data_IF_157690598859
#
_entry.id   IF_157690598859
#
_cell.length_a   1.000
_cell.length_b   1.000
_cell.length_c   1.000
_cell.angle_alpha   90.00
_cell.angle_beta   90.00
_cell.angle_gamma   90.00
#
_symmetry.space_group_name_H-M   'P 1'
#
loop_
_entity.id
_entity.type
_entity.pdbx_description
1 polymer ?
#
# COMPACT_ATOMS: atom_id res chain seq x y z
N UNK A 1 14.10 7.82 2.47
CA UNK A 1 13.63 6.78 2.46
C UNK A 1 11.98 6.90 1.58
N UNK A 2 12.26 7.83 1.57
CA UNK A 2 10.58 7.70 1.10
C UNK A 2 10.42 6.98 -0.47
N UNK A 3 9.31 6.87 -0.24
CA UNK A 3 8.79 5.76 -1.43
C UNK A 3 7.57 6.28 -2.37
N UNK A 4 7.16 7.06 -3.34
CA UNK A 4 6.12 6.42 -4.13
C UNK A 4 5.08 5.65 -4.03
N UNK A 5 4.04 5.31 -4.00
CA UNK A 5 3.08 4.25 -3.95
C UNK A 5 3.50 3.14 -4.78
N UNK A 6 3.53 1.56 -4.58
CA UNK A 6 4.05 0.85 -5.12
C UNK A 6 3.13 -0.31 -5.50
N UNK A 7 3.11 -1.10 -6.21
CA UNK A 7 2.20 -2.71 -5.99
C UNK A 7 3.30 -3.24 -5.91
N UNK A 8 3.18 -4.22 -4.73
CA UNK A 8 4.19 -4.94 -4.20
C UNK A 8 4.01 -6.78 -4.69
N UNK A 9 2.80 -7.00 -5.03
CA UNK A 9 2.04 -8.51 -4.97
C UNK A 9 1.06 -8.44 -6.10
N UNK A 10 0.36 -8.78 -6.84
CA UNK A 10 -1.14 -9.21 -7.37
C UNK A 10 -1.60 -10.12 -7.10
N UNK A 11 -3.08 -10.08 -6.60
CA UNK A 11 -4.05 -11.12 -6.70
C UNK A 11 -3.36 -12.44 -7.74
N UNK A 12 -3.17 -13.95 -7.00
CA UNK A 12 -2.99 -14.90 -7.92
C UNK A 12 -3.88 -15.14 -8.47
N UNK A 13 -5.06 -15.56 -8.16
CA UNK A 13 -6.06 -16.61 -8.24
C UNK A 13 -7.17 -15.65 -9.61
N UNK A 14 -7.30 -14.33 -9.01
CA UNK A 14 -8.03 -13.43 -10.12
C UNK A 14 -7.19 -12.77 -11.22
N UNK A 15 -5.62 -12.46 -10.51
CA UNK A 15 -4.79 -12.12 -12.24
C UNK A 15 -4.70 -13.34 -13.13
N UNK A 16 -4.13 -14.14 -12.62
CA UNK A 16 -3.04 -15.65 -13.38
C UNK A 16 -4.13 -16.28 -13.47
N UNK A 17 -5.03 -16.73 -13.47
CA UNK A 17 -6.41 -17.14 -13.90
C UNK A 17 -7.17 -16.52 -14.74
N UNK A 18 -7.24 -15.50 -15.26
CA UNK A 18 -7.88 -14.65 -16.50
C UNK A 18 -6.93 -14.75 -17.05
N UNK A 19 -5.57 -14.41 -16.94
CA UNK A 19 -4.54 -14.40 -17.72
C UNK A 19 -4.20 -15.92 -18.49
N UNK A 20 -4.40 -16.74 -18.01
CA UNK A 20 -4.48 -18.30 -18.20
C UNK A 20 -5.57 -18.72 -19.15
N UNK A 21 -6.62 -17.94 -18.84
CA UNK A 21 -7.73 -18.95 -19.41
C UNK A 21 -8.17 -17.72 -20.73
N UNK A 22 -7.54 -16.59 -20.78
CA UNK A 22 -7.08 -15.50 -22.10
C UNK A 22 -6.16 -16.30 -22.87
N UNK A 23 -5.17 -16.87 -22.52
CA UNK A 23 -3.98 -17.59 -23.51
C UNK A 23 -4.77 -18.73 -23.80
N UNK A 24 -5.48 -19.65 -23.00
CA UNK A 24 -5.92 -21.15 -23.41
C UNK A 24 -6.64 -20.81 -24.50
N UNK A 25 -7.67 -20.17 -24.55
CA UNK A 25 -8.81 -19.56 -25.51
C UNK A 25 -7.67 -18.90 -26.62
N UNK A 26 -6.84 -18.22 -26.68
CA UNK A 26 -6.22 -18.10 -27.70
C UNK A 26 -5.72 -19.11 -28.31
N UNK A 27 -5.08 -19.55 -27.68
CA UNK A 27 -4.09 -21.25 -28.24
C UNK A 27 -5.26 -21.82 -28.69
N UNK A 28 -6.50 -22.18 -28.24
CA UNK A 28 -7.48 -23.08 -29.17
C UNK A 28 -8.20 -21.94 -30.20
N UNK A 29 -8.36 -21.42 -30.07
CA UNK A 29 -8.78 -20.31 -31.48
C UNK A 29 -7.82 -20.80 -32.81
N UNK A 30 -6.41 -20.29 -32.13
CA UNK A 30 -5.26 -20.81 -33.30
C UNK A 30 -5.34 -22.31 -33.66
N UNK A 31 -5.54 -23.13 -32.90
CA UNK A 31 -5.70 -24.40 -33.14
C UNK A 31 -6.63 -24.82 -34.31
N UNK A 32 -8.07 -24.47 -34.19
CA UNK A 32 -9.39 -24.22 -34.45
C UNK A 32 -9.56 -23.14 -36.19
N UNK A 33 -8.47 -22.28 -36.28
CA UNK A 33 -8.08 -21.67 -37.66
C UNK A 33 -6.69 -22.10 -38.24
N UNK A 34 -6.11 -23.02 -38.05
CA UNK A 34 -4.99 -23.48 -37.99
C UNK A 34 -5.70 -24.57 -38.92
N UNK A 35 -6.59 -25.75 -37.98
CA UNK A 35 -7.09 -27.07 -38.27
C UNK A 35 -8.02 -26.68 -39.59
N UNK A 36 -8.90 -25.51 -39.54
CA UNK A 36 -10.14 -25.51 -40.77
C UNK A 36 -9.15 -25.31 -41.98
N UNK A 37 -7.91 -24.48 -42.12
CA UNK A 37 -7.45 -24.15 -43.37
C UNK A 37 -6.58 -25.60 -43.38
N UNK A 38 -6.45 -26.79 -43.10
CA UNK A 38 -5.40 -28.02 -43.34
C UNK A 38 -6.28 -28.47 -44.22
N UNK A 39 -5.27 -29.41 -45.26
CA UNK A 39 -5.86 -30.16 -46.32
C UNK A 39 -6.77 -31.08 -45.33
N UNK A 40 -7.77 -31.73 -46.23
CA UNK A 40 -8.46 -33.07 -45.80
C UNK A 40 -7.65 -34.51 -45.08
N UNK A 41 -6.68 -34.26 -46.01
CA UNK A 41 -5.79 -35.27 -45.78
C UNK A 41 -4.37 -35.00 -44.61
N UNK A 42 -4.71 -34.13 -44.50
CA UNK A 42 -3.54 -34.07 -42.75
C UNK A 42 -4.84 -33.91 -41.74
N UNK A 43 -5.66 -33.56 -41.86
CA UNK A 43 -7.10 -33.31 -40.34
C UNK A 43 -6.87 -34.90 -40.35
N UNK A 44 -6.58 -35.99 -40.81
CA UNK A 44 -7.03 -37.40 -40.18
C UNK A 44 -6.19 -37.62 -39.53
N UNK A 45 -4.56 -37.12 -39.54
CA UNK A 45 -3.44 -37.53 -38.38
C UNK A 45 -3.43 -36.70 -37.05
N UNK A 46 -3.14 -37.23 -36.32
CA UNK A 46 -2.81 -36.17 -34.62
C UNK A 46 -2.01 -35.23 -34.92
N UNK A 47 -1.94 -34.05 -34.53
CA UNK A 47 -3.21 -33.60 -33.68
C UNK A 47 -4.46 -33.54 -34.35
N UNK A 48 -4.07 -32.99 -35.58
CA UNK A 48 -4.94 -32.12 -36.18
C UNK A 48 -6.74 -32.85 -36.23
N UNK A 49 -6.54 -34.14 -35.86
CA UNK A 49 -8.10 -35.03 -35.82
C UNK A 49 -8.99 -34.48 -34.74
N UNK A 50 -7.88 -34.28 -33.92
CA UNK A 50 -9.45 -33.56 -32.48
C UNK A 50 -10.00 -32.25 -32.90
N UNK A 51 -11.13 -32.29 -32.53
CA UNK A 51 -12.06 -31.11 -32.83
C UNK A 51 -12.50 -30.23 -31.09
N UNK A 52 -11.46 -29.79 -30.94
CA UNK A 52 -11.44 -29.48 -29.29
C UNK A 52 -12.88 -28.05 -29.21
N UNK A 53 -12.80 -27.38 -29.92
CA UNK A 53 -13.30 -26.09 -30.54
C UNK A 53 -14.01 -25.75 -32.05
N UNK A 54 -15.15 -25.58 -32.13
CA UNK A 54 -15.40 -24.63 -32.95
C UNK A 54 -14.86 -23.37 -33.19
N UNK A 55 -14.95 -22.66 -34.24
CA UNK A 55 -14.12 -21.48 -34.19
C UNK A 55 -15.33 -20.26 -33.98
N UNK A 56 -17.12 -20.61 -33.62
CA UNK A 56 -17.62 -19.33 -33.21
C UNK A 56 -17.26 -19.88 -31.34
N UNK A 57 -17.47 -20.78 -31.08
CA UNK A 57 -16.86 -21.31 -29.54
C UNK A 57 -15.68 -20.67 -29.16
N UNK A 58 -14.73 -21.04 -29.84
CA UNK A 58 -13.28 -20.17 -29.75
C UNK A 58 -13.17 -18.74 -29.69
N UNK A 59 -14.12 -18.27 -30.71
CA UNK A 59 -13.99 -16.80 -30.90
C UNK A 59 -14.95 -16.24 -29.55
N UNK A 60 -16.12 -16.65 -29.43
CA UNK A 60 -16.41 -16.53 -27.96
C UNK A 60 -15.90 -17.11 -26.59
N UNK A 61 -15.14 -17.62 -26.76
CA UNK A 61 -14.09 -17.86 -25.72
C UNK A 61 -12.98 -17.14 -25.32
N UNK A 62 -12.89 -16.72 -26.30
CA UNK A 62 -11.63 -15.19 -26.51
C UNK A 62 -12.15 -13.91 -26.11
N UNK A 63 -13.65 -13.71 -26.15
CA UNK A 63 -13.82 -13.03 -26.28
C UNK A 63 -14.64 -12.39 -24.52
N UNK A 64 -14.93 -13.80 -24.50
CA UNK A 64 -15.43 -13.58 -23.00
C UNK A 64 -14.20 -13.40 -21.97
N UNK A 65 -13.42 -14.61 -22.01
CA UNK A 65 -12.48 -14.22 -21.03
C UNK A 65 -11.55 -13.05 -21.34
N UNK A 66 -11.49 -12.96 -22.66
CA UNK A 66 -10.83 -10.96 -23.05
C UNK A 66 -11.72 -9.94 -22.42
N UNK A 67 -12.74 -9.93 -22.46
CA UNK A 67 -13.70 -8.84 -22.12
C UNK A 67 -13.44 -8.56 -20.26
N UNK A 68 -13.33 -10.29 -19.69
CA UNK A 68 -13.11 -10.25 -18.24
C UNK A 68 -12.06 -9.82 -17.98
N UNK A 69 -11.07 -10.13 -18.57
CA UNK A 69 -9.84 -9.43 -18.07
C UNK A 69 -9.54 -7.88 -18.35
N UNK A 70 -10.01 -7.01 -18.92
CA UNK A 70 -10.23 -5.81 -19.51
C UNK A 70 -11.07 -5.17 -18.35
N UNK A 71 -12.03 -6.20 -17.92
CA UNK A 71 -12.92 -5.18 -16.84
C UNK A 71 -12.50 -5.18 -15.80
N UNK A 72 -11.54 -6.40 -15.68
CA UNK A 72 -11.05 -6.66 -13.91
C UNK A 72 -9.72 -5.27 -14.10
N UNK A 73 -8.50 -5.20 -15.07
CA UNK A 73 -7.77 -4.37 -15.14
C UNK A 73 -8.49 -3.03 -14.98
N UNK A 74 -9.62 -2.46 -15.68
CA UNK A 74 -10.14 -1.32 -15.36
C UNK A 74 -10.35 -1.30 -13.88
N UNK A 75 -11.45 -1.90 -13.12
CA UNK A 75 -11.54 -2.17 -11.93
C UNK A 75 -10.90 -1.94 -11.23
N UNK A 76 -9.54 -2.80 -11.06
CA UNK A 76 -8.29 -2.85 -10.41
C UNK A 76 -7.45 -1.15 -10.21
N UNK A 77 -7.67 -0.68 -11.39
CA UNK A 77 -7.61 0.90 -11.61
C UNK A 77 -8.58 1.98 -11.31
N UNK A 78 -9.39 1.67 -10.64
CA UNK A 78 -10.59 2.79 -9.97
C UNK A 78 -10.43 2.40 -8.62
N UNK A 79 -10.23 0.81 -7.67
CA UNK A 79 -10.16 0.77 -6.80
C UNK A 79 -8.83 0.90 -5.93
N UNK A 80 -8.09 1.29 -6.70
CA UNK A 80 -6.40 1.75 -6.32
C UNK A 80 -6.50 2.81 -5.44
N UNK A 81 -6.36 1.94 -4.19
CA UNK A 81 -6.01 3.48 -2.88
C UNK A 81 -4.78 4.09 -3.54
N UNK A 82 -5.08 5.01 -2.97
CA UNK A 82 -4.12 6.47 -3.05
C UNK A 82 -3.46 7.15 -1.40
N UNK A 83 -2.83 6.18 -0.91
CA UNK A 83 -2.67 6.84 0.64
C UNK A 83 -1.30 7.82 0.21
N UNK A 84 -2.01 8.42 1.15
CA UNK A 84 -1.29 9.63 1.26
C UNK A 84 -1.04 10.26 2.68
N UNK A 85 -0.28 11.12 3.22
CA UNK A 85 -0.11 11.69 4.67
C UNK A 85 -0.02 13.29 4.66
N UNK A 86 -0.26 13.15 5.95
CA UNK A 86 -0.32 14.85 6.15
C UNK A 86 -0.18 15.03 7.75
N UNK A 87 0.43 16.19 8.15
CA UNK A 87 0.72 16.33 9.43
C UNK A 87 0.44 17.63 9.43
N UNK A 88 0.24 17.92 10.84
CA UNK A 88 0.07 19.31 11.23
C UNK A 88 0.21 19.84 12.83
N UNK A 89 0.73 20.99 13.33
CA UNK A 89 0.82 21.15 14.70
C UNK A 89 -1.01 21.16 15.37
N UNK A 90 -0.84 20.26 16.29
CA UNK A 90 -1.83 20.86 17.19
C UNK A 90 -1.84 20.89 18.83
N UNK A 91 -2.76 21.81 19.12
CA UNK A 91 -2.98 21.73 20.71
C UNK A 91 -3.87 20.69 21.38
N UNK A 92 -3.63 20.35 22.61
CA UNK A 92 -4.16 19.36 23.43
C UNK A 92 -4.30 17.82 23.35
N UNK A 93 -3.46 17.47 22.08
CA UNK A 93 -3.35 16.22 22.25
C UNK A 93 -1.70 15.60 22.97
N UNK A 94 -0.96 16.15 23.24
CA UNK A 94 -0.05 15.71 24.31
C UNK A 94 -0.42 16.62 25.24
N UNK A 95 0.27 15.93 26.48
CA UNK A 95 0.06 16.22 27.97
C UNK A 95 0.41 17.87 27.86
N UNK A 96 -0.22 18.52 29.34
CA UNK A 96 0.07 19.86 29.63
C UNK A 96 -0.59 20.96 28.54
N UNK A 97 -1.34 20.40 27.47
CA UNK A 97 -1.56 21.48 26.45
C UNK A 97 -0.19 22.01 25.96
N UNK A 98 0.39 20.84 25.71
CA UNK A 98 1.82 21.04 24.57
C UNK A 98 1.55 21.04 23.56
N UNK A 99 2.19 22.23 22.22
CA UNK A 99 1.79 21.69 21.24
C UNK A 99 2.45 20.41 20.65
N UNK A 100 2.30 19.83 19.56
CA UNK A 100 2.60 18.46 19.21
C UNK A 100 2.22 18.48 17.51
N UNK A 101 3.34 17.67 16.80
CA UNK A 101 3.64 17.55 15.09
C UNK A 101 2.26 15.96 15.16
N UNK A 102 1.17 16.48 15.02
CA UNK A 102 0.91 15.15 14.83
C UNK A 102 0.35 14.32 13.33
N UNK A 103 0.44 13.06 13.04
CA UNK A 103 0.72 12.75 11.93
C UNK A 103 -0.26 11.77 11.81
N UNK A 104 -0.97 12.23 10.24
CA UNK A 104 -2.15 10.86 9.68
C UNK A 104 -1.87 10.81 8.39
N UNK A 105 -2.33 9.22 8.45
CA UNK A 105 -2.17 8.51 7.13
C UNK A 105 -3.73 9.06 6.87
N UNK A 106 -3.99 9.00 4.99
CA UNK A 106 -5.46 9.40 3.91
C UNK A 106 -5.35 8.22 3.16
N UNK A 107 -6.14 8.10 3.09
CA UNK A 107 -6.71 7.53 1.49
C UNK A 107 -7.49 7.85 0.61
N UNK A 108 -6.77 8.34 -0.33
CA UNK A 108 -7.61 9.36 -1.69
C UNK A 108 -8.28 8.30 -2.84
N UNK A 109 -7.84 6.99 -2.58
CA UNK A 109 -8.78 5.88 -3.55
C UNK A 109 -10.31 6.43 -2.96
N UNK A 110 -11.15 5.46 -4.35
CA UNK A 110 -12.91 5.34 -3.72
C UNK A 110 -12.66 4.31 -2.81
N UNK A 111 -12.43 3.64 -2.52
CA UNK A 111 -12.59 1.92 -2.23
C UNK A 111 -11.90 1.95 -0.25
N UNK A 112 -12.09 1.54 0.57
CA UNK A 112 -11.14 0.92 1.61
C UNK A 112 -10.02 0.21 1.08
N UNK A 113 -8.69 0.67 1.96
CA UNK A 113 -7.40 -0.04 1.48
C UNK A 113 -7.89 -0.75 3.27
N UNK A 114 -6.86 -2.49 3.53
CA UNK A 114 -7.22 -3.11 4.59
C UNK A 114 -5.59 -2.97 5.13
N UNK A 115 -5.16 -2.96 6.19
CA UNK A 115 -4.10 -3.05 6.04
C UNK A 115 -3.47 -3.95 6.36
N UNK A 116 -2.42 -4.22 5.62
CA UNK A 116 -1.89 -5.87 5.68
C UNK A 116 -0.69 -5.73 6.85
N UNK A 117 -0.10 -5.13 6.80
CA UNK A 117 1.88 -5.32 7.41
C UNK A 117 2.10 -3.39 7.66
N UNK A 118 2.67 -3.31 8.62
CA UNK A 118 3.54 -1.99 9.22
C UNK A 118 4.72 -2.07 9.70
N UNK A 119 5.80 -1.40 9.19
CA UNK A 119 7.14 -1.78 9.81
C UNK A 119 7.72 0.03 10.06
N UNK A 120 8.21 0.03 10.51
CA UNK A 120 8.82 1.43 11.46
C UNK A 120 10.27 1.55 11.05
N UNK A 121 10.79 2.98 11.12
CA UNK A 121 12.49 2.86 10.84
C UNK A 121 12.84 4.58 11.31
N UNK A 122 13.55 4.62 12.67
CA UNK A 122 13.91 5.92 13.02
C UNK A 122 15.31 6.48 12.54
N UNK A 123 15.55 7.52 12.30
CA UNK A 123 16.73 8.15 12.65
C UNK A 123 16.70 9.19 13.37
N UNK A 124 17.94 9.61 14.18
CA UNK A 124 18.25 10.67 14.83
C UNK A 124 19.14 11.55 14.02
N UNK A 125 19.11 12.65 15.56
CA UNK A 125 19.78 14.01 14.91
C UNK A 125 20.97 13.78 15.10
N UNK A 126 22.06 14.49 14.64
CA UNK A 126 23.37 14.55 14.48
C UNK A 126 23.72 14.69 15.99
N UNK A 127 23.13 15.66 16.61
CA UNK A 127 22.93 15.29 18.09
C UNK A 127 22.64 14.37 18.68
N UNK A 128 21.48 14.11 19.06
CA UNK A 128 20.95 12.42 19.20
C UNK A 128 22.08 11.18 18.91
N UNK A 129 22.62 11.42 17.65
CA UNK A 129 23.69 10.23 17.37
C UNK A 129 24.89 10.58 18.13
N UNK A 130 25.67 11.81 18.20
CA UNK A 130 26.80 12.33 19.21
C UNK A 130 26.49 11.67 20.55
N UNK A 131 25.36 11.72 21.08
CA UNK A 131 25.27 11.30 22.44
C UNK A 131 24.77 10.05 22.81
N UNK A 132 25.19 8.81 21.53
CA UNK A 132 25.01 7.72 21.25
C UNK A 132 23.76 6.85 20.82
N UNK A 133 23.20 7.89 20.24
CA UNK A 133 21.49 6.90 19.60
C UNK A 133 22.41 6.19 18.45
N UNK A 134 21.22 5.20 17.73
CA UNK A 134 21.86 4.28 16.25
C UNK A 134 20.76 3.71 15.99
N UNK A 135 20.94 4.69 14.51
CA UNK A 135 19.30 4.56 13.35
C UNK A 135 19.03 3.32 13.45
N UNK A 136 17.78 3.23 12.96
CA UNK A 136 17.47 1.41 12.90
C UNK A 136 18.28 1.04 11.63
N UNK A 137 18.88 -0.23 11.98
CA UNK A 137 19.25 -0.83 11.04
C UNK A 137 18.36 -1.28 10.10
N UNK A 138 16.88 -2.37 10.42
CA UNK A 138 15.97 -2.64 9.87
C UNK A 138 14.80 -2.77 10.03
N UNK A 139 13.62 -2.47 9.73
CA UNK A 139 12.06 -2.41 9.91
C UNK A 139 11.75 -3.10 11.15
N UNK A 140 11.06 -2.11 11.91
CA UNK A 140 10.82 -2.64 13.35
C UNK A 140 9.68 -2.84 13.51
N UNK A 141 8.61 -3.53 14.42
CA UNK A 141 7.42 -3.13 14.73
C UNK A 141 7.11 -2.26 15.46
N UNK A 142 5.98 -1.76 15.96
CA UNK A 142 5.65 -0.45 16.49
C UNK A 142 6.48 -0.65 17.92
N UNK A 143 6.11 -1.51 19.01
CA UNK A 143 6.56 -1.48 19.99
C UNK A 143 8.13 -1.30 20.29
N UNK A 144 8.75 -1.98 19.33
CA UNK A 144 10.53 -1.88 19.27
C UNK A 144 10.73 -0.72 19.14
N UNK A 145 10.10 0.25 17.95
CA UNK A 145 9.94 1.68 17.60
C UNK A 145 10.15 2.77 18.65
N UNK A 146 8.68 2.35 19.58
CA UNK A 146 8.49 2.85 20.55
C UNK A 146 9.46 2.94 21.54
N UNK A 147 9.85 1.63 21.96
CA UNK A 147 11.09 1.30 22.99
C UNK A 147 12.34 2.02 22.59
N UNK A 148 12.98 1.79 21.17
CA UNK A 148 13.73 2.61 20.59
C UNK A 148 13.81 4.16 20.84
N UNK A 149 12.94 4.85 20.82
CA UNK A 149 12.45 6.22 20.82
C UNK A 149 12.65 6.42 22.19
N UNK A 150 12.06 5.91 23.43
CA UNK A 150 11.67 6.12 24.66
C UNK A 150 12.97 6.11 25.07
N UNK A 151 14.35 5.17 24.56
CA UNK A 151 15.58 5.05 25.27
C UNK A 151 16.25 6.11 25.09
N UNK A 152 15.87 7.45 25.12
CA UNK A 152 16.78 8.88 24.41
C UNK A 152 16.24 9.33 25.95
N UNK A 153 15.67 8.57 26.62
CA UNK A 153 14.86 9.94 27.79
C UNK A 153 13.91 10.68 27.40
N UNK A 154 13.20 9.77 26.43
CA UNK A 154 11.79 10.56 26.09
C UNK A 154 10.53 9.65 26.54
N UNK A 155 9.38 10.15 27.04
CA UNK A 155 8.37 9.54 27.80
C UNK A 155 7.18 9.30 26.94
N UNK A 156 6.87 8.05 26.68
CA UNK A 156 5.80 7.31 26.05
C UNK A 156 4.44 8.36 26.10
N UNK A 157 3.58 8.79 25.41
CA UNK A 157 2.45 9.99 26.01
C UNK A 157 3.07 10.90 26.45
N UNK A 158 4.08 11.17 26.53
CA UNK A 158 4.31 12.69 27.17
C UNK A 158 5.59 13.53 25.91
N UNK A 159 6.02 12.98 25.52
CA UNK A 159 6.86 13.58 24.52
C UNK A 159 6.56 13.16 23.25
N UNK A 160 5.79 11.72 23.03
CA UNK A 160 5.52 10.90 21.58
C UNK A 160 4.57 10.25 21.63
N UNK A 161 3.96 10.09 20.57
CA UNK A 161 3.33 8.84 21.03
C UNK A 161 3.22 8.19 19.35
N UNK A 162 3.48 6.68 19.24
CA UNK A 162 3.07 5.99 18.29
C UNK A 162 1.48 4.77 18.54
N UNK A 163 0.59 5.19 17.52
CA UNK A 163 -0.41 4.24 17.45
C UNK A 163 0.13 2.92 16.89
N UNK A 164 -0.71 1.87 17.80
CA UNK A 164 -0.54 0.56 17.27
C UNK A 164 -1.46 0.44 15.96
N UNK A 165 -0.70 0.26 14.61
CA UNK A 165 -1.80 0.00 13.77
C UNK A 165 -1.92 -1.27 13.07
N UNK A 166 -2.44 -2.37 13.49
CA UNK A 166 -1.98 -3.75 13.12
C UNK A 166 -2.59 -4.00 12.07
N UNK A 167 -2.54 -4.85 11.41
CA UNK A 167 -2.85 -5.72 10.59
C UNK A 167 -4.83 -5.88 10.34
N UNK A 168 -5.73 -5.66 9.57
CA UNK A 168 -7.06 -6.10 9.53
C UNK A 168 -7.73 -4.80 9.75
N UNK A 169 -7.05 -4.20 10.00
CA UNK A 169 -7.39 -2.43 10.21
C UNK A 169 -7.93 -1.41 8.88
N UNK A 170 -9.15 -0.85 8.82
CA UNK A 170 -9.24 -0.48 7.20
C UNK A 170 -9.61 1.10 7.56
N UNK A 171 -8.31 1.64 6.15
CA UNK A 171 -8.01 2.83 5.57
C UNK A 171 -9.20 3.19 4.89
N UNK A 172 -10.32 3.60 5.45
CA UNK A 172 -11.32 4.96 4.61
C UNK A 172 -10.74 5.44 3.10
N UNK A 173 -11.75 5.08 2.18
CA UNK A 173 -11.62 5.86 1.19
C UNK A 173 -12.09 7.64 1.61
N UNK A 174 -12.17 8.25 0.22
CA UNK A 174 -12.32 9.96 0.21
C UNK A 174 -13.19 9.96 1.43
N UNK A 175 -12.57 11.19 1.89
CA UNK A 175 -13.32 12.45 2.92
C UNK A 175 -13.51 11.40 4.09
N UNK A 176 -13.59 10.60 4.91
CA UNK A 176 -14.31 9.76 5.67
C UNK A 176 -13.61 9.01 6.62
N UNK A 177 -12.43 9.47 6.85
CA UNK A 177 -11.08 9.39 8.07
C UNK A 177 -9.97 9.12 7.44
N UNK A 178 -9.07 9.98 8.34
CA UNK A 178 -7.92 9.69 8.45
C UNK A 178 -7.26 8.84 9.83
N UNK A 179 -6.49 7.80 9.43
CA UNK A 179 -5.84 7.02 10.23
C UNK A 179 -4.70 7.96 11.09
N UNK A 180 -4.67 8.51 12.52
CA UNK A 180 -4.07 8.61 13.48
C UNK A 180 -2.55 7.87 13.37
N UNK A 181 -1.61 8.28 12.83
CA UNK A 181 -0.40 7.00 13.14
C UNK A 181 0.29 7.66 14.49
N UNK A 182 0.49 9.11 15.15
CA UNK A 182 1.26 9.51 16.02
C UNK A 182 1.00 10.24 16.11
N UNK A 183 2.09 11.52 17.23
CA UNK A 183 2.51 12.43 17.38
C UNK A 183 3.54 12.77 18.00
N UNK A 184 4.39 14.00 18.05
CA UNK A 184 6.09 13.89 18.04
C UNK A 184 5.94 15.68 19.07
N UNK A 185 5.87 15.77 20.26
CA UNK A 185 6.30 17.59 20.88
C UNK A 185 7.87 18.13 19.92
N UNK A 186 7.85 19.15 20.34
CA UNK A 186 8.94 20.04 20.14
C UNK A 186 10.53 18.91 20.63
N UNK A 187 10.51 18.46 21.97
CA UNK A 187 11.51 18.09 22.25
C UNK A 187 11.51 16.45 21.95
N UNK A 188 10.75 15.56 21.29
CA UNK A 188 11.07 14.37 20.67
C UNK A 188 11.64 15.43 19.30
N UNK A 189 10.92 15.96 18.43
CA UNK A 189 11.42 16.56 17.23
C UNK A 189 13.68 17.15 17.29
N UNK A 190 13.40 17.03 18.33
CA UNK A 190 14.73 17.71 18.69
C UNK A 190 15.48 16.44 18.63
N UNK A 191 15.59 15.34 19.08
CA UNK A 191 16.26 14.10 19.06
C UNK A 191 16.11 12.82 17.72
N UNK A 192 14.28 13.12 17.43
CA UNK A 192 14.75 12.52 16.32
C UNK A 192 14.58 13.30 14.72
N UNK A 193 15.57 12.74 14.13
CA UNK A 193 15.25 13.86 12.44
C UNK A 193 14.52 12.86 11.49
N UNK A 194 13.91 11.71 11.53
CA UNK A 194 12.99 11.54 10.52
C UNK A 194 12.68 9.87 11.21
N UNK A 195 11.05 9.84 11.17
CA UNK A 195 10.86 8.73 11.55
C UNK A 195 9.63 8.13 10.21
N UNK A 196 10.35 6.79 9.75
CA UNK A 196 9.39 6.37 8.98
C UNK A 196 8.92 5.18 9.08
N UNK A 197 6.95 5.46 8.12
CA UNK A 197 6.33 4.38 8.46
C UNK A 197 6.42 3.51 7.05
N UNK A 198 6.16 2.48 6.92
CA UNK A 198 6.45 1.34 5.53
C UNK A 198 4.69 0.68 5.94
N UNK A 199 3.46 1.50 4.84
CA UNK A 199 1.90 1.17 5.16
C UNK A 199 2.27 -0.12 4.18
N UNK A 200 1.68 -1.40 4.28
CA UNK A 200 0.93 -2.46 3.16
C UNK A 200 -0.20 -2.26 3.36
N UNK A 201 -1.15 -2.13 2.31
CA UNK A 201 -2.42 -2.67 2.50
C UNK A 201 -2.73 -3.24 1.23
N UNK A 202 -4.19 -3.89 1.39
CA UNK A 202 -4.73 -4.75 0.81
C UNK A 202 -5.92 -3.96 0.09
N UNK A 203 -6.16 -3.85 -1.48
CA UNK A 203 -7.36 -3.45 -1.97
C UNK A 203 -8.19 -4.38 -1.99
N UNK A 204 -9.22 -3.79 -2.47
CA UNK A 204 -10.65 -4.19 -2.77
C UNK A 204 -10.55 -5.79 -3.60
N UNK A 205 -9.89 -5.72 -4.69
CA UNK A 205 -9.51 -6.60 -5.58
C UNK A 205 -8.35 -7.43 -5.34
N UNK A 206 -7.94 -7.52 -3.41
CA UNK A 206 -6.70 -8.05 -3.29
C UNK A 206 -4.85 -7.63 -3.98
N UNK A 207 -4.87 -6.74 -3.89
CA UNK A 207 -3.58 -6.73 -4.51
C UNK A 207 -2.93 -5.82 -3.31
N UNK A 208 -1.61 -5.95 -3.43
CA UNK A 208 -0.73 -5.48 -2.05
C UNK A 208 0.06 -4.10 -2.44
N UNK A 209 -0.60 -2.94 -1.90
CA UNK A 209 0.50 -1.91 -2.46
C UNK A 209 0.89 -1.43 -1.30
N UNK A 210 2.29 -0.73 -1.33
CA UNK A 210 3.18 -0.24 -0.31
C UNK A 210 3.43 1.11 -0.24
N UNK A 211 3.68 1.66 0.41
CA UNK A 211 4.15 3.14 0.54
C UNK A 211 4.89 2.90 1.49
N UNK A 212 6.38 4.00 1.50
CA UNK A 212 6.89 5.10 3.08
C UNK A 212 6.73 6.46 3.49
N UNK A 213 6.03 6.56 4.04
CA UNK A 213 5.89 7.54 4.87
C UNK A 213 6.44 8.26 5.74
N UNK A 214 7.47 9.90 5.76
CA UNK A 214 7.94 10.25 6.70
C UNK A 214 6.86 11.39 7.25
N UNK A 215 6.69 10.36 9.08
CA UNK A 215 6.34 11.04 9.88
C UNK A 215 6.50 12.89 10.23
N UNK A 216 7.75 12.42 10.02
CA UNK A 216 8.59 14.15 10.29
C UNK A 216 8.57 14.74 9.33
N UNK A 217 8.03 14.99 7.69
CA UNK A 217 8.49 15.45 6.72
C UNK A 217 7.36 16.50 6.73
N UNK A 218 8.31 17.68 6.37
CA UNK A 218 7.16 19.51 6.55
C UNK A 218 7.07 19.69 8.27
N UNK A 219 7.91 18.85 9.18
CA UNK A 219 7.24 19.08 10.59
C UNK A 219 7.95 20.47 10.73
N UNK A 220 6.67 21.27 11.68
CA UNK A 220 7.25 22.49 12.50
C UNK A 220 7.80 21.78 13.66
N UNK A 221 9.38 21.92 13.73
CA UNK A 221 9.85 21.26 14.81
C UNK A 221 9.85 22.69 16.02
N UNK A 222 9.86 23.79 15.81
CA UNK A 222 9.56 24.34 17.11
C UNK A 222 8.11 24.70 17.26
N UNK A 223 7.47 23.93 17.15
CA UNK A 223 5.92 24.68 17.48
C UNK A 223 5.17 26.06 18.06
N UNK A 224 4.75 27.05 17.24
CA UNK A 224 4.59 28.60 18.73
C UNK A 224 2.80 28.33 18.80
N UNK A 225 2.45 27.84 17.50
CA UNK A 225 0.92 28.39 17.05
C UNK A 225 0.34 26.94 16.78
N UNK A 226 -1.14 26.07 17.55
CA UNK A 226 -1.76 25.52 16.59
C UNK A 226 -2.06 25.66 15.48
N UNK A 227 -1.47 25.17 14.08
CA UNK A 227 -2.26 25.07 12.73
C UNK A 227 -3.90 24.88 12.79
N UNK A 228 -3.93 26.31 11.80
CA UNK A 228 -5.81 26.57 11.89
C UNK A 228 -6.42 25.03 11.48
N UNK A 229 -7.30 25.23 11.71
CA UNK A 229 -8.48 24.02 11.29
C UNK A 229 -8.20 23.94 9.65
N UNK A 230 -8.33 22.82 9.10
CA UNK A 230 -7.96 22.91 7.60
C UNK A 230 -9.51 22.72 6.94
N UNK A 231 -10.71 22.84 8.06
CA UNK A 231 -11.38 22.80 7.58
C UNK A 231 -12.62 23.67 8.81
#
# INVERSE_FOLDING_TARGET
MESAQRVIHRSGLFSRLLVVLVGVAVLLLGYSLFRENLSARLTHDWPWKLKLLDIQSAVTAVLGTGGAALARAQYARTVRPAIGYGGRVVANTAPNERLAWMCKLLNGGQEVAIIADTGYWIEYTSAGRAAGAVDSSEWTSQPEATAAIASRALTERQDFQLNLVGRGYPIPGQGQGQLFLGWFTEKAMRELESVYVRVRVVDRVGDVHERVVNLLKGADRSPTHPDGSPF
#
